data_IF_678624655976
#
_entry.id   IF_678624655976
#
_cell.length_a   1.000
_cell.length_b   1.000
_cell.length_c   1.000
_cell.angle_alpha   90.00
_cell.angle_beta   90.00
_cell.angle_gamma   90.00
#
_symmetry.space_group_name_H-M   'P 1'
#
loop_
_entity.id
_entity.type
_entity.pdbx_description
1 polymer ?
#
# COMPACT_ATOMS: atom_id res chain seq x y z
N UNK A 1 15.20 -13.29 5.66
CA UNK A 1 14.23 -12.79 5.25
C UNK A 1 13.73 -13.85 4.46
N UNK A 2 12.51 -14.80 5.12
CA UNK A 2 11.55 -15.76 4.22
C UNK A 2 10.74 -15.03 3.73
N UNK A 3 10.77 -14.76 2.22
CA UNK A 3 9.51 -14.76 1.60
C UNK A 3 8.71 -15.19 1.48
N UNK A 4 7.29 -14.31 2.47
CA UNK A 4 6.43 -15.19 2.80
C UNK A 4 5.12 -15.07 1.63
N UNK A 5 5.59 -14.99 0.31
CA UNK A 5 5.16 -15.25 -1.04
C UNK A 5 4.65 -16.85 -1.25
N UNK A 6 4.11 -16.94 -1.76
CA UNK A 6 3.66 -18.84 -2.03
C UNK A 6 3.47 -18.73 -3.65
N UNK A 7 4.66 -19.02 -4.51
CA UNK A 7 4.27 -19.66 -5.48
C UNK A 7 3.26 -20.66 -5.50
N UNK A 8 1.82 -20.43 -6.22
CA UNK A 8 0.75 -20.81 -6.32
C UNK A 8 -0.34 -20.52 -7.27
N UNK A 9 -0.76 -21.10 -8.17
CA UNK A 9 -1.77 -20.43 -9.25
C UNK A 9 -2.75 -19.19 -8.61
N UNK A 10 -3.22 -18.58 -8.31
CA UNK A 10 -4.01 -17.65 -7.90
C UNK A 10 -5.15 -17.15 -8.72
N UNK A 11 -5.73 -17.25 -8.05
CA UNK A 11 -7.38 -16.15 -8.92
C UNK A 11 -7.73 -15.49 -8.06
N UNK A 12 -7.34 -13.79 -8.61
CA UNK A 12 -7.75 -12.46 -8.15
C UNK A 12 -9.33 -12.34 -8.28
N UNK A 13 -9.95 -11.96 -7.52
CA UNK A 13 -11.48 -11.36 -7.69
C UNK A 13 -12.04 -10.18 -8.02
N UNK A 14 -10.64 -9.56 -9.08
CA UNK A 14 -10.67 -8.34 -10.00
C UNK A 14 -11.72 -8.28 -10.95
N UNK A 15 -12.04 -9.91 -11.13
CA UNK A 15 -13.23 -9.75 -12.72
C UNK A 15 -12.03 -10.27 -14.01
N UNK A 16 -10.59 -9.98 -13.66
CA UNK A 16 -9.73 -10.66 -14.84
C UNK A 16 -9.76 -12.15 -14.66
N UNK A 17 -9.69 -12.61 -15.91
CA UNK A 17 -9.70 -13.63 -16.42
C UNK A 17 -8.31 -14.60 -15.92
N UNK A 18 -7.15 -14.20 -15.00
CA UNK A 18 -5.67 -14.44 -15.41
C UNK A 18 -5.45 -15.26 -13.55
N UNK A 19 -4.56 -16.27 -14.30
CA UNK A 19 -4.51 -17.32 -13.19
C UNK A 19 -2.96 -16.24 -12.77
N UNK A 20 -2.68 -15.51 -11.53
CA UNK A 20 -1.34 -15.05 -11.38
C UNK A 20 -0.42 -15.74 -10.71
N UNK A 21 0.55 -16.17 -11.53
CA UNK A 21 1.55 -17.45 -10.86
C UNK A 21 2.22 -16.98 -9.41
N UNK A 22 2.39 -15.39 -9.02
CA UNK A 22 2.49 -15.08 -7.32
C UNK A 22 1.24 -14.35 -7.06
N UNK A 23 1.26 -14.67 -5.92
CA UNK A 23 0.23 -13.93 -4.14
C UNK A 23 1.42 -13.58 -3.36
N UNK A 24 0.93 -12.22 -3.43
CA UNK A 24 1.61 -11.34 -2.08
C UNK A 24 0.72 -11.61 -1.28
N UNK A 25 0.31 -12.47 0.15
CA UNK A 25 -0.30 -12.43 0.73
C UNK A 25 0.16 -11.88 2.43
N UNK A 26 -0.72 -10.04 2.31
CA UNK A 26 -0.21 -9.54 3.41
C UNK A 26 -0.57 -9.89 5.06
N UNK A 27 -1.74 -11.37 5.03
CA UNK A 27 -2.60 -11.87 6.16
C UNK A 27 -0.98 -12.77 6.30
N UNK A 28 -0.33 -13.23 5.91
CA UNK A 28 1.01 -13.56 5.89
C UNK A 28 2.00 -12.83 7.65
N UNK A 29 1.83 -11.55 7.11
CA UNK A 29 2.56 -10.29 7.37
C UNK A 29 2.09 -10.37 9.38
N UNK A 30 2.13 -11.64 9.72
CA UNK A 30 1.77 -11.25 11.17
C UNK A 30 2.22 -11.79 12.23
N UNK A 31 3.72 -11.47 12.33
CA UNK A 31 4.56 -11.91 13.13
C UNK A 31 5.62 -10.72 14.21
N UNK A 32 5.82 -10.39 15.04
CA UNK A 32 6.17 -9.33 15.68
C UNK A 32 7.84 -9.06 14.71
N UNK A 33 8.53 -9.60 14.30
CA UNK A 33 9.67 -9.71 13.44
C UNK A 33 8.82 -8.89 11.82
N UNK A 34 8.38 -10.06 11.27
CA UNK A 34 7.89 -9.09 9.91
C UNK A 34 7.02 -8.28 10.20
N UNK A 35 6.25 -7.57 10.97
CA UNK A 35 6.10 -6.40 11.10
C UNK A 35 6.95 -5.07 11.79
N UNK A 36 7.88 -4.96 12.16
CA UNK A 36 8.48 -4.79 12.61
C UNK A 36 9.76 -4.57 11.36
N UNK A 37 9.83 -5.06 10.63
CA UNK A 37 10.79 -5.19 9.08
C UNK A 37 9.52 -3.97 7.99
N UNK A 38 8.61 -4.62 7.95
CA UNK A 38 7.40 -3.88 7.28
C UNK A 38 7.30 -2.19 7.69
N UNK A 39 7.45 -2.19 9.47
CA UNK A 39 7.06 -1.12 9.69
C UNK A 39 8.22 0.22 9.39
N UNK A 40 9.27 -0.63 9.26
CA UNK A 40 11.40 0.10 9.58
C UNK A 40 10.94 0.50 7.71
N UNK A 41 10.29 -0.38 6.70
CA UNK A 41 10.21 -0.06 5.25
C UNK A 41 9.84 1.07 5.10
N UNK A 42 8.24 0.97 5.63
CA UNK A 42 7.55 2.42 5.37
C UNK A 42 7.71 3.66 5.83
N UNK A 43 7.79 3.15 7.30
CA UNK A 43 8.69 4.37 8.07
C UNK A 43 10.11 4.95 6.77
N UNK A 44 11.05 4.12 6.97
CA UNK A 44 12.46 4.36 5.96
C UNK A 44 12.05 5.46 4.51
N UNK A 45 10.66 4.35 4.19
CA UNK A 45 10.62 5.21 2.32
C UNK A 45 9.65 6.39 2.29
N UNK A 46 9.17 6.15 3.46
CA UNK A 46 8.44 7.83 3.67
C UNK A 46 9.56 8.90 4.08
N UNK A 47 10.71 8.69 4.74
CA UNK A 47 11.36 9.72 5.05
C UNK A 47 12.24 10.44 3.98
N UNK A 48 12.87 8.87 3.44
CA UNK A 48 13.98 9.50 2.70
C UNK A 48 12.67 10.11 1.23
N UNK A 49 11.64 10.07 1.20
CA UNK A 49 10.89 10.78 -0.02
C UNK A 49 10.56 11.95 0.82
N UNK A 50 10.14 12.43 2.22
CA UNK A 50 9.84 13.54 2.60
C UNK A 50 11.74 14.43 2.36
N UNK A 51 12.28 13.94 2.99
CA UNK A 51 13.99 14.61 2.58
C UNK A 51 14.01 15.26 1.15
N UNK A 52 14.38 14.22 0.22
CA UNK A 52 14.50 14.35 -0.93
C UNK A 52 13.19 15.40 -1.50
N UNK A 53 12.14 15.72 -0.67
CA UNK A 53 11.29 16.67 -1.37
C UNK A 53 10.25 15.76 -2.19
N UNK A 54 10.27 14.64 -2.50
CA UNK A 54 9.94 13.66 -3.68
C UNK A 54 8.47 13.84 -3.11
N UNK A 55 7.95 13.45 -2.16
CA UNK A 55 6.96 13.30 -1.45
C UNK A 55 6.18 14.36 -0.70
N UNK A 56 4.57 14.79 -0.57
CA UNK A 56 4.46 15.93 0.51
C UNK A 56 4.38 15.94 1.84
N UNK A 57 4.69 16.62 2.74
CA UNK A 57 4.38 16.56 4.07
C UNK A 57 2.74 16.39 4.72
N UNK A 58 3.03 15.82 5.21
CA UNK A 58 1.71 15.14 5.95
C UNK A 58 1.04 14.70 7.48
N UNK A 59 0.02 15.61 8.19
CA UNK A 59 -0.24 15.33 9.04
C UNK A 59 -0.36 14.26 9.76
N UNK A 60 -1.22 13.30 9.07
CA UNK A 60 -2.11 11.76 9.50
C UNK A 60 -1.49 10.60 8.17
N UNK A 61 -1.18 9.41 9.18
CA UNK A 61 -1.44 7.88 8.29
C UNK A 61 -2.82 7.43 8.12
N UNK A 62 -3.45 7.55 7.32
CA UNK A 62 -4.42 6.86 7.45
C UNK A 62 -4.43 5.37 6.64
N UNK A 63 -4.89 4.20 7.80
CA UNK A 63 -5.06 2.56 7.85
C UNK A 63 -6.06 2.33 6.97
N UNK A 64 -6.68 1.70 6.24
CA UNK A 64 -8.10 2.02 5.94
C UNK A 64 -8.40 0.02 6.40
N UNK A 65 -9.87 -0.40 7.17
CA UNK A 65 -9.79 -1.71 7.65
C UNK A 65 -10.18 -3.07 6.73
N UNK A 66 -9.76 -3.70 6.91
CA UNK A 66 -9.06 -4.58 8.30
C UNK A 66 -7.21 -3.96 8.10
N UNK A 67 -6.52 -4.74 7.10
CA UNK A 67 -5.22 -4.57 6.76
C UNK A 67 -4.19 -3.43 6.82
N UNK A 68 -4.80 -2.19 6.68
CA UNK A 68 -4.48 -0.67 6.73
C UNK A 68 -4.01 0.10 8.70
N UNK A 69 -4.67 -1.18 9.20
CA UNK A 69 -5.05 -0.56 11.06
C UNK A 69 -3.44 -0.87 11.20
N UNK A 70 -2.81 -2.38 11.28
CA UNK A 70 -1.61 -2.37 11.73
C UNK A 70 -0.64 -1.72 11.00
N UNK A 71 -0.62 -1.96 9.98
CA UNK A 71 0.33 -1.25 9.01
C UNK A 71 0.49 0.31 9.39
N UNK A 72 -0.51 1.24 9.43
CA UNK A 72 -0.34 2.68 9.53
C UNK A 72 0.18 2.86 10.88
N UNK A 73 -0.60 1.94 11.96
CA UNK A 73 -0.39 2.65 13.45
C UNK A 73 1.02 1.71 13.79
N UNK A 74 1.43 1.20 13.36
CA UNK A 74 3.32 0.41 13.19
C UNK A 74 4.24 1.65 12.52
N UNK A 75 3.47 1.76 10.95
CA UNK A 75 4.74 3.12 10.48
C UNK A 75 4.78 4.20 11.31
N UNK A 76 3.49 5.13 12.11
CA UNK A 76 3.95 6.03 12.95
C UNK A 76 4.56 6.04 13.69
N UNK A 77 4.22 4.74 14.79
CA UNK A 77 5.53 4.76 15.68
C UNK A 77 6.81 4.56 15.29
N UNK A 78 6.87 3.82 14.27
CA UNK A 78 8.36 3.72 13.67
C UNK A 78 9.07 5.43 13.08
N UNK A 79 7.92 5.65 12.36
CA UNK A 79 8.37 7.55 11.84
C UNK A 79 8.75 8.27 13.09
N UNK A 80 8.34 7.75 14.19
CA UNK A 80 8.71 8.79 14.98
C UNK A 80 9.98 8.42 16.39
N UNK A 81 9.79 7.02 16.18
CA UNK A 81 10.99 6.61 16.89
C UNK A 81 12.14 6.27 16.24
N UNK A 82 12.34 5.86 14.75
CA UNK A 82 13.54 6.26 14.11
C UNK A 82 13.61 7.26 13.37
N UNK A 83 13.07 7.72 13.09
CA UNK A 83 13.51 9.14 12.12
C UNK A 83 12.99 10.20 12.53
N UNK A 84 12.25 10.78 14.25
CA UNK A 84 11.85 11.70 14.36
C UNK A 84 10.73 12.39 13.61
N UNK A 85 10.33 12.01 12.90
CA UNK A 85 8.95 12.59 12.04
C UNK A 85 7.43 12.09 13.06
N UNK A 86 6.65 13.31 13.64
CA UNK A 86 5.90 13.11 14.32
C UNK A 86 4.43 13.56 13.84
N UNK A 87 3.64 12.16 13.28
CA UNK A 87 2.40 12.14 12.27
C UNK A 87 1.36 11.53 13.06
N UNK A 88 -0.08 12.03 13.19
CA UNK A 88 -1.02 11.05 13.95
C UNK A 88 -1.17 9.43 12.87
N UNK A 89 -2.17 9.07 13.26
CA UNK A 89 -2.95 7.35 12.67
C UNK A 89 -4.41 7.57 12.72
N UNK A 90 -5.09 7.33 12.02
CA UNK A 90 -6.52 7.51 11.90
C UNK A 90 -6.69 5.95 10.98
N UNK A 91 -8.37 5.81 10.98
CA UNK A 91 -8.83 4.74 10.25
C UNK A 91 -10.13 4.13 10.36
N UNK A 92 -10.71 3.83 9.86
CA UNK A 92 -12.66 3.71 9.60
C UNK A 92 -12.75 2.60 9.87
N UNK A 93 -14.06 2.03 10.74
CA UNK A 93 -14.69 1.30 10.46
C UNK A 93 -15.66 0.85 9.59
N UNK A 94 -15.84 -0.41 9.07
CA UNK A 94 -17.19 -0.72 8.28
C UNK A 94 -18.25 -0.31 8.26
N UNK A 95 -18.33 -0.40 9.85
CA UNK A 95 -19.58 -0.50 10.70
C UNK A 95 -19.85 1.22 11.32
N UNK A 96 -21.11 1.86 11.10
CA UNK A 96 -20.93 2.95 12.12
C UNK A 96 -21.42 2.68 13.59
N UNK A 97 -20.52 2.81 14.56
CA UNK A 97 -21.14 2.84 16.21
C UNK A 97 -22.07 3.75 16.55
N UNK A 98 -23.19 3.61 17.01
CA UNK A 98 -23.88 4.57 18.16
C UNK A 98 -23.84 4.79 18.98
N UNK A 99 -22.98 4.29 19.84
CA UNK A 99 -22.34 4.46 21.20
C UNK A 99 -21.05 4.93 21.14
N UNK A 100 -20.50 5.30 22.42
CA UNK A 100 -19.17 5.62 22.79
C UNK A 100 -18.59 7.28 21.70
N UNK A 101 -17.44 7.09 21.76
CA UNK A 101 -17.03 7.69 20.79
C UNK A 101 -17.56 8.21 19.15
N UNK A 102 -18.34 7.36 18.97
CA UNK A 102 -19.10 7.14 17.67
C UNK A 102 -18.48 6.98 16.60
N UNK A 103 -19.38 7.13 15.32
CA UNK A 103 -18.99 7.94 14.15
C UNK A 103 -18.35 6.51 13.40
N UNK A 104 -17.58 6.35 12.45
CA UNK A 104 -17.04 5.94 11.54
C UNK A 104 -15.01 5.66 11.49
N UNK A 105 -14.54 6.84 12.40
CA UNK A 105 -13.19 7.23 12.18
C UNK A 105 -12.75 7.02 13.69
N UNK A 106 -11.67 6.32 13.23
CA UNK A 106 -10.70 6.10 14.55
C UNK A 106 -9.29 7.20 14.88
N UNK A 107 -9.03 7.61 16.05
CA UNK A 107 -7.67 8.10 15.66
C UNK A 107 -8.02 9.67 15.77
N UNK A 108 -6.80 9.79 15.18
CA UNK A 108 -6.34 11.73 14.86
C UNK A 108 -7.42 12.03 14.27
N UNK A 109 -8.21 13.31 14.21
CA UNK A 109 -9.11 13.70 13.19
C UNK A 109 -8.88 14.03 12.12
N UNK A 110 -9.29 13.88 11.24
CA UNK A 110 -8.42 14.08 9.80
C UNK A 110 -9.22 16.03 9.01
N UNK A 111 -10.07 16.09 9.53
CA UNK A 111 -10.60 17.20 9.15
C UNK A 111 -9.50 18.65 9.03
N UNK A 112 -9.49 19.31 7.84
CA UNK A 112 -8.05 20.06 7.86
C UNK A 112 -6.73 19.83 7.76
N UNK A 113 -6.68 18.43 7.37
CA UNK A 113 -5.39 17.61 7.55
C UNK A 113 -5.09 17.15 6.39
N UNK A 114 -3.93 16.88 6.17
CA UNK A 114 -3.26 16.54 4.94
C UNK A 114 -3.14 14.64 5.57
N UNK A 115 -3.24 13.99 4.49
CA UNK A 115 -4.01 12.60 4.98
C UNK A 115 -2.80 11.54 3.84
N UNK A 116 -1.99 11.01 4.33
CA UNK A 116 -1.64 10.12 3.40
C UNK A 116 -2.11 8.52 3.68
N UNK A 117 -2.64 7.93 2.47
CA UNK A 117 -2.70 6.27 2.89
C UNK A 117 -1.76 5.36 2.85
N UNK A 118 -1.61 4.43 3.56
CA UNK A 118 -1.19 2.94 3.34
C UNK A 118 -2.20 2.04 3.30
N UNK A 119 -1.54 1.13 2.31
CA UNK A 119 -2.25 -0.15 1.48
C UNK A 119 -0.97 -1.15 1.49
N UNK A 120 -1.55 -2.35 1.47
CA UNK A 120 -0.38 -3.61 1.03
C UNK A 120 -0.07 -3.91 0.03
N UNK A 121 -1.21 -3.60 -0.94
CA UNK A 121 -0.87 -4.05 -2.31
C UNK A 121 -2.15 -3.60 -3.12
N UNK A 122 -1.95 -3.18 -4.00
CA UNK A 122 -2.77 -2.44 -4.73
C UNK A 122 -3.27 -2.97 -6.19
N UNK A 123 -4.06 -4.30 -6.22
CA UNK A 123 -4.50 -4.46 -7.74
C UNK A 123 -5.26 -3.92 -8.34
N UNK A 124 -6.55 -3.52 -8.06
CA UNK A 124 -7.65 -2.26 -8.98
C UNK A 124 -7.58 -1.03 -8.37
N UNK A 125 -7.15 -1.12 -7.25
CA UNK A 125 -6.73 0.27 -6.31
C UNK A 125 -8.30 0.38 -5.47
N UNK A 126 -9.08 -0.41 -5.67
CA UNK A 126 -10.71 0.09 -4.64
C UNK A 126 -10.43 0.46 -3.26
N UNK A 127 -9.69 -0.34 -2.80
CA UNK A 127 -9.40 -0.25 -1.29
C UNK A 127 -9.33 1.23 -1.04
N UNK A 128 -7.91 2.13 -1.93
CA UNK A 128 -7.33 3.14 -1.88
C UNK A 128 -8.47 3.83 -2.31
N UNK A 129 -9.30 3.89 -3.49
CA UNK A 129 -10.34 4.73 -3.82
C UNK A 129 -11.59 5.01 -2.58
N UNK A 130 -11.70 4.28 -1.87
CA UNK A 130 -12.86 3.80 -0.68
C UNK A 130 -12.14 4.68 0.17
N UNK A 131 -10.30 4.55 0.19
CA UNK A 131 -10.15 5.16 2.04
C UNK A 131 -9.81 6.89 1.48
N UNK A 132 -9.70 7.30 -0.06
CA UNK A 132 -9.85 8.35 -0.23
C UNK A 132 -10.97 9.22 -0.13
N UNK A 133 -12.21 8.55 -0.89
CA UNK A 133 -13.32 8.68 -0.49
C UNK A 133 -13.59 9.20 0.95
N UNK A 134 -13.78 8.19 1.70
CA UNK A 134 -13.75 8.28 3.58
C UNK A 134 -13.12 9.39 3.77
N UNK A 135 -11.83 9.63 3.89
CA UNK A 135 -11.14 10.58 4.15
C UNK A 135 -11.60 12.07 4.03
N UNK A 136 -12.05 12.06 1.99
CA UNK A 136 -12.73 13.21 1.48
C UNK A 136 -13.72 13.66 2.12
N UNK A 137 -14.55 12.91 2.55
CA UNK A 137 -15.92 12.84 3.07
C UNK A 137 -16.19 13.67 4.77
N UNK A 138 -14.77 13.16 5.49
CA UNK A 138 -14.49 13.80 7.05
C UNK A 138 -14.12 14.57 6.58
N UNK A 139 -13.76 15.60 5.22
CA UNK A 139 -12.78 16.81 5.65
C UNK A 139 -11.25 16.87 5.18
N UNK A 140 -10.76 15.76 5.28
CA UNK A 140 -9.50 15.78 5.08
C UNK A 140 -8.95 15.87 3.45
N UNK A 141 -7.46 16.09 3.47
CA UNK A 141 -6.91 16.01 1.91
C UNK A 141 -6.09 14.87 1.97
N UNK A 142 -6.34 13.90 1.13
CA UNK A 142 -5.44 12.82 0.85
C UNK A 142 -4.25 13.32 -0.39
N UNK A 143 -3.18 13.78 0.40
CA UNK A 143 -2.00 14.06 -0.31
C UNK A 143 -0.94 12.99 -1.18
N UNK A 144 -1.10 11.91 -0.35
CA UNK A 144 -0.58 11.03 -1.01
C UNK A 144 -1.06 9.00 -0.50
N UNK A 145 -0.19 8.11 -1.15
CA UNK A 145 -0.21 6.54 -0.81
C UNK A 145 1.03 6.05 -0.65
N UNK A 146 0.74 4.96 0.21
CA UNK A 146 2.17 4.23 0.56
C UNK A 146 1.94 2.79 0.43
N UNK A 147 2.46 2.02 -0.33
CA UNK A 147 1.73 0.62 -0.36
C UNK A 147 3.18 -0.22 -0.40
N UNK A 148 2.95 -1.88 0.12
CA UNK A 148 4.53 -2.41 0.34
C UNK A 148 4.49 -2.74 -1.20
N UNK A 149 3.66 -3.25 -1.93
CA UNK A 149 4.02 -3.86 -3.24
C UNK A 149 3.03 -3.03 -4.44
N UNK A 150 4.03 -2.78 -5.68
CA UNK A 150 3.35 -2.35 -7.04
C UNK A 150 3.43 -3.54 -7.70
N UNK A 151 2.10 -4.09 -8.38
CA UNK A 151 2.54 -5.26 -9.37
C UNK A 151 3.03 -4.67 -10.52
N UNK A 152 2.81 -3.99 -10.77
CA UNK A 152 3.20 -2.91 -12.41
C UNK A 152 2.32 -3.66 -13.95
N UNK A 153 1.22 -3.98 -12.68
CA UNK A 153 0.24 -4.34 -13.82
C UNK A 153 -0.65 -3.46 -14.66
N UNK A 154 -1.36 -3.29 -16.02
CA UNK A 154 -2.25 -2.55 -16.06
C UNK A 154 -3.47 -2.67 -15.41
N UNK A 155 -3.62 -1.65 -15.23
CA UNK A 155 -5.00 -1.24 -14.63
C UNK A 155 -6.36 -1.19 -15.34
N UNK A 156 -7.25 -0.65 -14.87
CA UNK A 156 -9.32 -0.75 -15.32
C UNK A 156 -8.83 -0.26 -16.23
N UNK A 157 -8.35 0.62 -17.13
CA UNK A 157 -8.77 1.23 -17.83
C UNK A 157 -8.21 0.39 -19.38
N UNK A 158 -7.36 -0.41 -19.19
CA UNK A 158 -6.74 -1.59 -20.29
C UNK A 158 -5.13 -0.57 -20.97
N UNK A 159 -4.96 0.85 -20.41
CA UNK A 159 -3.56 1.13 -20.95
C UNK A 159 -2.78 1.94 -19.87
N UNK A 160 -3.15 2.24 -18.21
CA UNK A 160 -2.35 3.28 -17.21
C UNK A 160 -2.40 2.45 -16.39
N UNK A 161 -1.41 1.99 -15.59
CA UNK A 161 -1.52 1.51 -14.27
C UNK A 161 -2.19 1.68 -13.31
N UNK A 162 -2.67 0.71 -12.31
CA UNK A 162 -3.35 1.23 -11.12
C UNK A 162 -2.57 2.45 -10.23
N UNK A 163 -1.13 2.67 -10.11
CA UNK A 163 -0.74 3.29 -9.53
C UNK A 163 -1.20 5.17 -10.33
N UNK A 164 -1.23 5.28 -12.00
CA UNK A 164 -1.47 6.52 -12.40
C UNK A 164 -2.59 6.48 -12.07
N UNK A 165 -3.82 5.76 -12.38
CA UNK A 165 -5.03 6.13 -12.32
C UNK A 165 -4.70 6.59 -10.29
N UNK A 166 -4.59 6.02 -9.53
CA UNK A 166 -4.30 6.84 -8.41
C UNK A 166 -3.53 8.48 -8.30
N UNK A 167 -2.87 8.19 -8.92
CA UNK A 167 -1.81 9.83 -9.02
C UNK A 167 -2.32 10.49 -9.86
N UNK A 168 -3.32 10.36 -11.12
CA UNK A 168 -4.31 11.08 -11.71
C UNK A 168 -5.82 11.97 -10.71
N UNK A 169 -5.87 11.02 -9.13
CA UNK A 169 -6.76 11.42 -8.05
C UNK A 169 -6.52 12.43 -7.35
N UNK A 170 -5.17 12.33 -7.27
CA UNK A 170 -4.17 13.01 -5.65
C UNK A 170 -3.22 13.61 -6.08
N UNK A 171 -2.37 13.58 -7.25
CA UNK A 171 -1.29 14.43 -8.03
C UNK A 171 -0.50 13.50 -8.60
N UNK A 172 0.52 13.91 -9.64
CA UNK A 172 1.70 12.95 -9.85
C UNK A 172 2.15 12.76 -9.09
N UNK A 173 3.34 11.70 -9.24
CA UNK A 173 4.17 10.99 -8.18
C UNK A 173 4.17 11.40 -6.64
N UNK A 174 2.83 10.83 -6.47
CA UNK A 174 2.22 10.79 -4.85
C UNK A 174 1.77 9.29 -4.30
N UNK A 175 2.19 8.34 -5.11
CA UNK A 175 2.30 7.31 -4.68
C UNK A 175 3.59 6.62 -4.70
N UNK A 176 3.99 6.56 -3.29
CA UNK A 176 5.14 5.88 -3.20
C UNK A 176 4.85 4.25 -3.22
N UNK A 177 6.19 3.16 -3.60
CA UNK A 177 5.77 1.48 -3.27
C UNK A 177 7.21 1.31 -2.95
N UNK A 178 7.36 0.40 -1.99
CA UNK A 178 8.58 -0.29 -1.04
C UNK A 178 9.01 -0.84 -2.20
N UNK A 179 8.31 -1.79 -2.62
CA UNK A 179 8.98 -3.16 -3.25
C UNK A 179 8.12 -3.12 -4.74
N UNK A 180 8.41 -2.97 -6.16
CA UNK A 180 7.80 -3.29 -7.58
C UNK A 180 7.99 -4.85 -7.47
N UNK A 181 7.14 -5.30 -8.41
CA UNK A 181 7.20 -6.53 -9.09
C UNK A 181 8.97 -7.03 -10.12
N UNK A 182 9.16 -6.17 -10.31
CA UNK A 182 10.38 -6.03 -10.54
C UNK A 182 11.87 -6.15 -9.92
N UNK A 183 11.58 -5.77 -8.74
CA UNK A 183 12.56 -5.93 -7.16
C UNK A 183 12.59 -7.47 -7.31
N UNK A 184 11.05 -7.79 -7.27
CA UNK A 184 11.03 -9.17 -6.77
C UNK A 184 11.71 -10.28 -7.59
N UNK A 185 11.34 -10.11 -9.02
CA UNK A 185 12.16 -10.94 -10.56
C UNK A 185 13.44 -10.57 -10.25
N UNK A 186 14.64 -9.50 -9.66
CA UNK A 186 15.72 -9.29 -9.31
C UNK A 186 16.28 -10.26 -8.62
N UNK A 187 15.76 -10.46 -7.45
CA UNK A 187 15.84 -11.32 -6.24
C UNK A 187 15.85 -12.40 -6.49
N UNK A 188 14.39 -12.78 -7.50
CA UNK A 188 14.44 -14.62 -8.00
C UNK A 188 15.48 -14.97 -8.49
N UNK A 189 16.11 -14.27 -10.00
CA UNK A 189 17.38 -14.38 -10.45
C UNK A 189 18.90 -14.36 -9.35
N UNK A 190 18.77 -13.16 -8.13
CA UNK A 190 20.24 -13.55 -8.11
C UNK A 190 19.97 -14.71 -6.66
N UNK A 191 18.48 -15.37 -6.34
CA UNK A 191 18.67 -16.49 -5.37
C UNK A 191 18.35 -18.01 -6.15
N UNK A 192 18.81 -17.96 -7.71
CA UNK A 192 18.39 -19.13 -8.74
C UNK A 192 17.11 -19.67 -8.36
N UNK A 193 16.15 -19.09 -8.40
CA UNK A 193 14.52 -19.36 -8.14
C UNK A 193 14.07 -19.47 -9.84
N UNK A 194 14.59 -19.98 -10.87
CA UNK A 194 14.61 -19.98 -12.56
C UNK A 194 13.05 -20.52 -12.51
N UNK A 195 12.75 -21.52 -11.68
CA UNK A 195 11.45 -22.16 -12.13
C UNK A 195 10.04 -20.93 -11.94
N UNK A 196 10.21 -19.92 -11.10
CA UNK A 196 9.19 -19.10 -10.79
C UNK A 196 9.46 -17.54 -11.47
N UNK A 197 10.87 -17.59 -11.93
CA UNK A 197 11.29 -16.42 -12.53
C UNK A 197 10.43 -16.38 -14.00
N UNK A 198 10.72 -17.78 -14.24
CA UNK A 198 9.73 -17.21 -16.08
C UNK A 198 8.22 -17.43 -15.84
N UNK A 199 7.84 -18.00 -14.89
CA UNK A 199 6.34 -17.61 -15.18
C UNK A 199 6.17 -16.34 -14.64
N UNK A 200 6.58 -15.75 -13.65
CA UNK A 200 6.65 -14.29 -13.49
C UNK A 200 7.19 -13.02 -14.96
N UNK A 201 8.26 -13.47 -15.42
CA UNK A 201 8.63 -12.72 -16.73
C UNK A 201 6.80 -12.89 -17.50
N UNK A 202 6.88 -14.67 -17.78
CA UNK A 202 5.57 -14.63 -18.92
C UNK A 202 4.33 -14.08 -18.70
N UNK A 203 4.28 -13.73 -17.23
CA UNK A 203 2.61 -13.14 -16.84
C UNK A 203 3.27 -11.55 -17.26
N UNK A 204 4.26 -11.02 -16.71
CA UNK A 204 4.57 -9.47 -17.02
C UNK A 204 4.54 -9.08 -18.21
N UNK A 205 5.06 -10.20 -19.30
CA UNK A 205 5.19 -9.63 -20.37
C UNK A 205 3.08 -9.64 -21.20
N UNK A 206 2.17 -10.25 -20.61
CA UNK A 206 1.00 -10.35 -21.17
C UNK A 206 0.45 -8.80 -20.25
N UNK A 207 0.63 -9.19 -18.73
CA UNK A 207 -0.12 -7.86 -18.07
C UNK A 207 0.60 -6.53 -17.43
N UNK A 208 1.75 -7.01 -17.98
CA UNK A 208 2.84 -5.69 -17.10
C UNK A 208 2.10 -4.67 -18.27
N UNK A 209 2.31 -3.24 -17.21
CA UNK A 209 2.91 -1.98 -17.94
C UNK A 209 3.90 -1.97 -18.44
N UNK A 210 3.99 -1.73 -19.97
CA UNK A 210 5.07 -1.68 -21.24
C UNK A 210 5.25 0.10 -21.52
#
# INVERSE_FOLDING_TARGET
>A
MNAHGTFDNHVYYSGYPSISPYFFNAGLLSTGPILATLSTAYATAISEALKSKAFPEFDVLFGPAYKGIPFASTAALTLYTQHQIAVGFAYDRKEVKDHGEGGKMVGVPVKGKRVVVLDDVMTSGKAVREAIKTVRDHGGEVVGVVQALDREEVGQDGVSSTVKEIEALIGEGRVLSILRMRDLMVWLEENEVHGELEKMKAYWEQYGLK
#
